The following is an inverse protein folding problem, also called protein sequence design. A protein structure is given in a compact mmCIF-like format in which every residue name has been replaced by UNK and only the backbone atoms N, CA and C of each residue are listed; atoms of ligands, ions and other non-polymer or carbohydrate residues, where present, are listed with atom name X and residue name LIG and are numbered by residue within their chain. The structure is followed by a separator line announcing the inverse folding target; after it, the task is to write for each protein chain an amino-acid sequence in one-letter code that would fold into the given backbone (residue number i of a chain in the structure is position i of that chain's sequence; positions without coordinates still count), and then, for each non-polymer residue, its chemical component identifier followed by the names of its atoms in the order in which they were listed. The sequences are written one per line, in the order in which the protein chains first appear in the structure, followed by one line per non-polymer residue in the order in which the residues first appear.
data_IF_590095826544
#
_entry.id   IF_590095826544
#
_cell.length_a   1.000
_cell.length_b   1.000
_cell.length_c   1.000
_cell.angle_alpha   90.00
_cell.angle_beta   90.00
_cell.angle_gamma   90.00
#
_symmetry.space_group_name_H-M   'P 1'
#
loop_
_entity.id
_entity.type
_entity.pdbx_description
1 polymer ?
#
# COMPACT_ATOMS: atom_id res chain seq x y z
N UNK A 1 -5.64 -2.20 -21.40
CA UNK A 1 -4.21 -1.15 -20.50
C UNK A 1 -3.33 -1.81 -20.21
N UNK A 2 -2.13 -1.43 -20.39
CA UNK A 2 -0.88 -1.69 -19.94
C UNK A 2 -0.23 -2.10 -18.85
N UNK A 3 0.87 -2.78 -18.17
CA UNK A 3 0.95 -2.49 -16.84
C UNK A 3 1.98 -1.46 -16.33
N UNK A 4 2.70 -0.41 -17.16
CA UNK A 4 3.32 0.54 -17.04
C UNK A 4 2.00 1.93 -16.69
N UNK A 5 0.91 2.09 -17.80
CA UNK A 5 -0.05 2.66 -17.76
C UNK A 5 -0.80 2.95 -16.22
N UNK A 6 -0.56 1.60 -15.93
CA UNK A 6 -1.68 0.95 -14.32
C UNK A 6 -1.07 1.37 -13.35
N UNK A 7 0.63 1.13 -13.33
CA UNK A 7 1.39 1.89 -12.58
C UNK A 7 1.65 3.32 -12.10
N UNK A 8 1.47 3.98 -13.20
CA UNK A 8 1.10 5.44 -13.43
C UNK A 8 -0.23 5.83 -12.96
N UNK A 9 -0.92 5.19 -13.19
CA UNK A 9 -2.36 6.00 -12.55
C UNK A 9 -2.66 5.44 -11.04
N UNK A 10 -1.88 4.25 -10.39
CA UNK A 10 -1.52 3.97 -8.78
C UNK A 10 -1.13 5.20 -8.50
N UNK A 11 0.17 5.07 -8.76
CA UNK A 11 0.70 6.60 -7.96
C UNK A 11 -0.45 7.34 -8.24
N UNK A 12 -0.76 7.57 -9.59
CA UNK A 12 -1.37 9.68 -9.25
C UNK A 12 -2.44 8.90 -8.52
N UNK A 13 -3.25 8.14 -8.20
CA UNK A 13 -4.45 8.20 -7.45
C UNK A 13 -4.30 7.86 -5.43
N UNK A 14 -2.95 7.83 -5.73
CA UNK A 14 -2.49 7.90 -3.70
C UNK A 14 -1.81 8.78 -3.78
N UNK A 15 -0.25 9.01 -3.84
CA UNK A 15 0.72 10.19 -3.76
C UNK A 15 0.97 11.37 -4.76
N UNK A 16 0.34 10.84 -5.90
CA UNK A 16 0.20 11.65 -7.05
C UNK A 16 -0.64 12.80 -7.17
N UNK A 17 -0.99 13.27 -8.14
CA UNK A 17 -1.36 14.83 -8.90
C UNK A 17 -1.09 15.08 -10.30
N UNK A 18 -2.17 15.70 -10.80
CA UNK A 18 -2.35 16.77 -11.76
C UNK A 18 -2.56 17.69 -11.40
N UNK A 19 -2.21 18.96 -12.13
CA UNK A 19 -2.58 20.12 -12.02
C UNK A 19 -2.06 20.81 -13.37
N UNK A 20 -3.33 21.83 -13.71
CA UNK A 20 -2.89 22.53 -14.39
C UNK A 20 -2.43 23.78 -14.18
N UNK A 21 -1.19 24.04 -14.87
CA UNK A 21 -0.07 25.11 -14.57
C UNK A 21 -0.28 26.28 -15.36
N UNK A 22 -0.55 25.90 -16.85
CA UNK A 22 -0.98 27.25 -17.55
C UNK A 22 -1.81 26.47 -18.67
N UNK A 23 -2.55 27.74 -19.65
CA UNK A 23 -3.57 26.53 -20.27
C UNK A 23 -2.76 25.71 -20.76
N UNK A 24 -1.85 25.55 -21.53
CA UNK A 24 -1.28 24.29 -22.64
C UNK A 24 -0.43 23.11 -21.57
N UNK A 25 -0.20 23.13 -20.14
CA UNK A 25 0.53 22.84 -19.57
C UNK A 25 0.07 22.69 -18.40
N UNK A 26 -0.03 20.66 -18.19
CA UNK A 26 -0.25 20.16 -16.77
C UNK A 26 0.88 19.71 -16.34
N UNK A 27 0.94 19.36 -15.03
CA UNK A 27 1.99 19.36 -14.05
C UNK A 27 1.65 17.46 -13.80
N UNK A 28 2.40 16.87 -13.78
CA UNK A 28 2.21 15.44 -13.66
C UNK A 28 3.11 15.22 -12.49
N UNK A 29 2.38 14.26 -11.46
CA UNK A 29 3.46 14.60 -9.97
C UNK A 29 3.88 13.66 -9.29
N UNK A 30 4.44 13.35 -8.75
CA UNK A 30 4.37 12.30 -7.30
C UNK A 30 5.24 12.64 -6.34
N UNK A 31 4.70 13.01 -4.93
CA UNK A 31 4.60 13.30 -3.49
C UNK A 31 5.24 12.36 -2.58
N UNK A 32 6.64 12.52 -2.54
CA UNK A 32 7.19 10.83 -1.65
C UNK A 32 8.04 11.43 -1.03
N UNK A 33 8.78 10.85 -0.21
CA UNK A 33 9.84 10.80 0.84
C UNK A 33 10.95 9.82 0.56
N UNK A 34 10.34 8.56 -0.47
CA UNK A 34 11.32 7.57 -1.22
C UNK A 34 11.97 7.58 -2.05
N UNK A 35 13.11 7.73 -2.17
CA UNK A 35 14.04 7.66 -3.53
C UNK A 35 13.11 6.71 -4.48
N UNK A 36 13.11 5.29 -4.41
CA UNK A 36 12.81 4.41 -4.89
C UNK A 36 11.34 5.02 -5.43
N UNK A 37 10.48 5.04 -4.76
CA UNK A 37 9.43 5.78 -5.78
C UNK A 37 9.58 6.81 -6.45
N UNK A 38 10.40 7.90 -6.66
CA UNK A 38 10.84 8.89 -7.52
C UNK A 38 11.58 8.29 -9.00
N UNK A 39 12.65 7.21 -8.75
CA UNK A 39 13.50 7.09 -9.79
C UNK A 39 12.47 5.90 -10.10
N UNK A 40 11.50 5.09 -9.82
CA UNK A 40 10.34 4.47 -10.23
C UNK A 40 9.38 5.13 -10.88
N UNK A 41 8.80 6.14 -10.57
CA UNK A 41 8.34 7.62 -11.14
C UNK A 41 8.70 7.94 -12.44
N UNK A 42 10.29 8.17 -12.61
CA UNK A 42 10.91 8.37 -13.28
C UNK A 42 11.13 7.34 -14.25
N UNK A 43 11.09 6.09 -14.35
CA UNK A 43 11.34 5.28 -15.11
C UNK A 43 10.35 5.21 -16.00
N UNK A 44 9.16 4.95 -15.46
CA UNK A 44 7.38 4.28 -15.88
C UNK A 44 7.28 5.78 -16.77
N UNK A 45 7.47 7.37 -16.30
CA UNK A 45 7.08 8.38 -17.05
C UNK A 45 8.45 8.26 -18.22
N UNK A 46 9.18 8.32 -18.42
CA UNK A 46 10.43 7.95 -19.42
C UNK A 46 9.74 6.60 -20.43
N UNK A 47 9.69 5.54 -20.00
CA UNK A 47 9.26 4.48 -20.70
C UNK A 47 7.85 4.37 -21.33
N UNK A 48 6.81 5.00 -20.67
CA UNK A 48 5.61 5.14 -21.05
C UNK A 48 5.13 6.01 -22.11
N UNK A 49 5.60 7.16 -21.51
CA UNK A 49 5.43 8.75 -22.61
C UNK A 49 6.52 9.69 -22.82
N UNK A 50 7.46 8.89 -22.89
CA UNK A 50 9.13 9.69 -23.29
C UNK A 50 9.37 11.16 -22.83
N UNK A 51 8.34 10.97 -21.04
CA UNK A 51 8.99 12.05 -20.65
C UNK A 51 10.03 12.04 -19.34
N UNK A 52 10.82 13.25 -19.65
CA UNK A 52 11.69 13.19 -18.86
C UNK A 52 11.19 13.88 -16.84
N UNK A 53 11.28 13.39 -16.17
CA UNK A 53 10.73 14.04 -14.85
C UNK A 53 11.86 14.36 -14.12
N UNK A 54 11.72 15.71 -13.02
CA UNK A 54 12.66 15.97 -12.68
C UNK A 54 12.37 16.06 -10.80
N UNK A 55 13.18 15.99 -9.93
CA UNK A 55 12.91 15.85 -8.88
C UNK A 55 13.26 16.96 -8.31
N UNK A 56 12.36 17.22 -7.28
CA UNK A 56 12.65 18.62 -6.35
C UNK A 56 12.20 18.62 -4.98
N UNK A 57 12.90 18.23 -4.21
CA UNK A 57 12.64 18.00 -2.76
C UNK A 57 11.80 16.78 -2.93
N UNK A 58 10.62 16.54 -1.88
CA UNK A 58 9.57 15.19 -2.04
C UNK A 58 8.66 15.27 -3.28
N UNK A 59 9.44 16.19 -4.10
CA UNK A 59 8.09 16.05 -5.49
C UNK A 59 9.03 15.92 -6.76
N UNK A 60 8.61 14.33 -7.51
CA UNK A 60 9.20 14.35 -9.01
C UNK A 60 8.09 15.43 -10.01
N UNK A 61 7.91 15.67 -11.12
CA UNK A 61 7.75 16.70 -12.13
C UNK A 61 7.32 16.17 -13.68
N UNK A 62 7.07 15.52 -14.13
CA UNK A 62 7.02 15.57 -15.73
C UNK A 62 5.38 17.00 -15.81
N UNK A 63 5.77 17.44 -17.25
CA UNK A 63 5.19 17.93 -18.04
C UNK A 63 4.66 17.77 -19.07
N UNK A 64 3.23 17.72 -19.56
CA UNK A 64 2.57 17.58 -20.50
C UNK A 64 1.38 17.57 -20.38
N UNK A 65 0.77 18.63 -21.79
CA UNK A 65 -0.55 18.75 -21.35
C UNK A 65 -1.57 17.42 -22.05
N UNK A 66 -0.64 17.02 -23.04
CA UNK A 66 -1.76 15.67 -24.08
C UNK A 66 -1.57 14.45 -22.95
N UNK A 67 -0.44 14.27 -22.32
CA UNK A 67 -0.65 13.24 -21.69
C UNK A 67 -1.46 13.18 -20.50
N UNK A 68 -1.65 14.44 -19.80
CA UNK A 68 -2.49 15.00 -18.62
C UNK A 68 -3.58 14.53 -18.99
N UNK A 69 -4.21 15.12 -20.15
CA UNK A 69 -5.32 14.77 -20.40
C UNK A 69 -5.92 13.69 -20.68
N UNK A 70 -4.89 13.07 -21.37
CA UNK A 70 -5.55 11.07 -21.56
C UNK A 70 -5.63 10.83 -20.20
N UNK A 71 -4.66 11.36 -18.86
CA UNK A 71 -4.52 10.56 -18.15
C UNK A 71 -6.20 10.95 -17.07
N UNK A 72 -6.56 11.86 -17.31
CA UNK A 72 -7.70 12.72 -17.09
C UNK A 72 -9.27 11.51 -17.20
N UNK A 73 -8.76 11.44 -18.69
CA UNK A 73 -10.02 10.45 -19.25
C UNK A 73 -9.95 8.91 -18.48
N UNK A 74 -9.52 8.81 -17.51
CA UNK A 74 -9.34 7.23 -17.02
C UNK A 74 -9.89 7.13 -15.61
N UNK A 75 -10.05 8.32 -14.60
CA UNK A 75 -10.45 8.17 -13.27
C UNK A 75 -11.66 9.39 -13.43
N UNK A 76 -11.78 10.02 -14.11
CA UNK A 76 -12.26 11.32 -13.99
C UNK A 76 -11.23 12.86 -13.82
N UNK A 77 -10.86 12.46 -12.26
CA UNK A 77 -9.70 13.47 -11.60
C UNK A 77 -8.36 12.32 -10.72
N UNK A 78 -7.76 12.99 -10.14
CA UNK A 78 -6.57 12.50 -9.06
C UNK A 78 -7.12 12.81 -8.42
N UNK A 79 -7.71 13.64 -7.54
CA UNK A 79 -7.57 14.49 -6.51
C UNK A 79 -8.76 13.34 -6.13
N UNK A 80 -7.84 13.22 -4.71
CA UNK A 80 -8.36 11.75 -3.62
C UNK A 80 -9.58 12.42 -2.17
N UNK A 81 -9.14 13.81 -1.74
CA UNK A 81 -9.49 14.81 -1.22
C UNK A 81 -10.74 15.15 -1.11
N UNK A 82 -11.88 14.93 0.11
CA UNK A 82 -12.95 15.74 0.15
C UNK A 82 -12.73 17.33 -0.12
N UNK A 83 -13.83 17.73 -1.22
CA UNK A 83 -14.05 19.06 -1.25
C UNK A 83 -14.83 20.10 -0.04
N UNK A 84 -14.47 20.81 0.76
CA UNK A 84 -14.80 21.30 2.01
C UNK A 84 -16.07 22.29 1.58
N UNK A 85 -15.96 23.35 0.47
CA UNK A 85 -16.69 23.86 0.26
C UNK A 85 -17.99 23.55 -0.42
N UNK A 86 -17.95 22.36 -1.27
CA UNK A 86 -18.91 21.47 -1.59
C UNK A 86 -19.78 20.17 -0.99
N UNK A 87 -19.14 20.02 0.39
CA UNK A 87 -19.30 18.73 1.06
C UNK A 87 -19.54 17.37 -0.01
N UNK A 88 -18.56 17.44 -0.67
CA UNK A 88 -18.35 16.30 -1.79
C UNK A 88 -17.14 15.70 -1.70
N UNK A 89 -16.74 14.51 -1.96
CA UNK A 89 -15.60 13.74 -2.29
C UNK A 89 -15.71 14.01 -3.87
N UNK A 90 -14.55 14.11 -5.23
CA UNK A 90 -14.52 14.31 -6.59
C UNK A 90 -14.68 13.15 -6.68
N UNK A 91 -15.05 13.22 -8.16
CA UNK A 91 -15.57 12.16 -9.09
C UNK A 91 -14.23 11.01 -9.40
N UNK A 92 -13.55 10.36 -8.31
CA UNK A 92 -12.51 10.05 -8.62
C UNK A 92 -12.84 8.58 -8.72
N UNK A 93 -12.37 7.81 -9.55
CA UNK A 93 -12.43 6.57 -9.59
C UNK A 93 -11.12 5.52 -10.25
N UNK A 94 -11.43 4.24 -9.58
CA UNK A 94 -10.22 3.23 -10.59
C UNK A 94 -11.12 3.27 -12.15
N UNK A 95 -9.83 2.88 -13.08
CA UNK A 95 -10.33 2.80 -14.38
C UNK A 95 -11.07 1.14 -14.39
N UNK A 96 -12.08 1.28 -15.50
CA UNK A 96 -12.91 0.18 -16.04
C UNK A 96 -11.90 -0.95 -16.68
N UNK A 97 -10.94 -0.70 -17.05
CA UNK A 97 -9.97 -1.59 -17.22
C UNK A 97 -8.75 -1.92 -16.60
N UNK A 98 -8.83 -1.90 -15.33
CA UNK A 98 -8.32 -2.34 -14.37
C UNK A 98 -9.41 -3.33 -13.52
N UNK A 99 -10.39 -2.25 -13.42
CA UNK A 99 -11.74 -3.20 -12.50
C UNK A 99 -11.95 -4.53 -13.64
N UNK A 100 -11.66 -4.27 -14.61
CA UNK A 100 -12.11 -5.78 -15.92
C UNK A 100 -11.22 -6.15 -16.20
N UNK A 101 -9.43 -5.91 -15.66
CA UNK A 101 -8.55 -6.37 -15.87
C UNK A 101 -8.48 -8.31 -15.84
N UNK A 102 -7.30 -8.53 -16.02
CA UNK A 102 -6.79 -9.88 -15.77
C UNK A 102 -6.46 -9.91 -14.13
N UNK A 103 -5.83 -10.68 -14.05
CA UNK A 103 -5.22 -11.41 -12.37
C UNK A 103 -4.17 -10.30 -12.35
N UNK A 104 -3.08 -10.74 -13.34
CA UNK A 104 -1.83 -10.06 -13.67
C UNK A 104 -2.04 -8.42 -13.58
N UNK A 105 -2.59 -7.75 -14.20
CA UNK A 105 -3.29 -6.29 -14.25
C UNK A 105 -3.18 -5.74 -13.02
N UNK A 106 -4.46 -6.31 -12.25
CA UNK A 106 -4.94 -5.90 -10.84
C UNK A 106 -3.94 -5.93 -10.11
N UNK A 107 -3.12 -7.10 -9.61
CA UNK A 107 -1.99 -7.25 -8.87
C UNK A 107 -1.11 -6.40 -9.22
N UNK A 108 -0.78 -6.06 -10.33
CA UNK A 108 0.86 -4.94 -10.60
C UNK A 108 0.01 -3.39 -9.95
N UNK A 109 -1.95 -3.62 -10.68
CA UNK A 109 -2.00 -2.22 -10.13
C UNK A 109 -1.92 -1.95 -8.48
N UNK A 110 -2.15 -2.44 -7.95
CA UNK A 110 -2.43 -3.28 -6.44
C UNK A 110 -0.95 -2.88 -5.59
N UNK A 111 0.02 -3.54 -6.60
CA UNK A 111 1.27 -3.14 -5.73
C UNK A 111 1.87 -1.94 -6.08
N UNK A 112 1.15 -1.14 -6.86
CA UNK A 112 1.89 0.70 -6.91
C UNK A 112 0.48 1.02 -5.44
N UNK A 113 -0.29 0.97 -5.48
CA UNK A 113 -1.13 1.16 -4.83
C UNK A 113 -1.38 1.28 -3.30
N UNK A 114 -0.60 0.05 -2.71
CA UNK A 114 -0.17 -0.82 -1.53
C UNK A 114 0.64 0.23 -1.67
N UNK A 115 1.86 0.47 -2.32
CA UNK A 115 3.54 0.98 -2.21
C UNK A 115 3.11 1.99 -2.02
N UNK A 116 2.34 2.91 -1.78
CA UNK A 116 2.34 4.13 -2.14
C UNK A 116 1.71 4.12 -0.22
N UNK A 117 0.24 4.47 -0.59
CA UNK A 117 -1.01 4.65 0.71
C UNK A 117 -0.93 3.15 1.69
N UNK A 118 -0.44 2.11 1.21
CA UNK A 118 -0.79 0.87 1.73
C UNK A 118 0.92 0.78 3.08
N UNK A 119 0.06 0.07 4.03
CA UNK A 119 1.34 -0.54 4.98
C UNK A 119 1.23 -2.03 5.56
N UNK A 120 1.80 -3.05 6.35
CA UNK A 120 2.17 -3.93 6.98
C UNK A 120 2.11 -3.31 8.28
N UNK A 121 1.22 -3.63 9.07
CA UNK A 121 1.81 -3.07 10.12
C UNK A 121 1.35 -4.43 11.40
N UNK A 122 2.73 -4.88 12.35
CA UNK A 122 2.32 -6.24 13.45
C UNK A 122 2.57 -5.28 14.30
N UNK A 123 1.65 -5.44 15.45
CA UNK A 123 1.10 -5.35 16.39
C UNK A 123 1.75 -6.35 17.23
N UNK A 124 2.74 -6.16 18.70
CA UNK A 124 2.86 -7.13 20.02
C UNK A 124 2.18 -6.67 20.77
N UNK A 125 1.23 -7.43 21.46
CA UNK A 125 0.89 -7.47 22.68
C UNK A 125 0.91 -8.69 23.52
N UNK A 126 0.80 -8.01 25.17
CA UNK A 126 1.12 -9.57 26.07
C UNK A 126 -0.29 -9.55 26.61
N UNK A 127 -0.18 -10.74 26.73
CA UNK A 127 -1.55 -11.26 27.10
C UNK A 127 -2.34 -10.73 28.50
N UNK A 128 -3.57 -10.55 28.43
CA UNK A 128 -4.03 -10.15 29.54
C UNK A 128 -4.05 -11.04 30.86
N UNK A 129 -4.76 -12.37 30.42
CA UNK A 129 -4.87 -13.84 30.99
C UNK A 129 -3.87 -14.81 30.96
N UNK A 130 -2.70 -14.81 30.23
CA UNK A 130 -2.16 -15.45 30.36
C UNK A 130 -0.76 -14.44 30.66
N UNK A 131 0.25 -14.84 31.81
CA UNK A 131 1.42 -14.06 32.12
C UNK A 131 2.32 -14.65 31.68
N UNK A 132 3.23 -14.09 30.63
CA UNK A 132 4.53 -14.14 29.79
C UNK A 132 3.87 -14.65 28.64
N UNK A 133 3.10 -14.53 27.86
CA UNK A 133 2.37 -14.96 26.48
C UNK A 133 2.58 -13.79 25.64
N UNK A 134 3.00 -13.82 24.59
CA UNK A 134 3.01 -12.69 23.41
C UNK A 134 1.99 -12.65 22.38
N UNK A 135 1.41 -12.11 22.04
CA UNK A 135 0.32 -11.93 20.56
C UNK A 135 0.96 -11.50 19.66
N UNK A 136 0.38 -11.20 18.40
CA UNK A 136 0.64 -11.34 16.99
C UNK A 136 -0.49 -10.73 16.45
N UNK A 137 -0.87 -9.69 16.31
CA UNK A 137 -1.74 -9.26 15.25
C UNK A 137 -0.96 -8.99 13.69
N UNK A 138 -0.84 -9.55 12.60
CA UNK A 138 -0.73 -8.91 11.72
C UNK A 138 -1.76 -8.59 10.64
N UNK A 139 -1.49 -7.75 10.28
CA UNK A 139 -2.24 -6.56 8.92
C UNK A 139 -1.65 -6.15 8.06
N UNK A 140 -2.01 -5.90 7.09
CA UNK A 140 -2.00 -5.14 5.74
C UNK A 140 -2.86 -4.45 5.83
N UNK A 141 -3.07 -2.79 5.63
CA UNK A 141 -3.86 -2.13 5.29
C UNK A 141 -4.02 -1.28 3.75
N UNK A 142 -4.40 -0.38 3.53
CA UNK A 142 -4.26 0.77 2.35
C UNK A 142 -5.10 2.22 3.41
N UNK A 143 -4.46 3.48 3.10
CA UNK A 143 -5.05 4.55 3.42
C UNK A 143 -6.17 4.36 2.78
N UNK A 144 -7.26 5.19 2.75
CA UNK A 144 -7.85 5.96 1.50
C UNK A 144 -9.49 6.53 1.90
N UNK A 145 -9.31 8.00 1.60
CA UNK A 145 -10.46 8.73 2.39
C UNK A 145 -11.54 8.48 1.73
N UNK A 146 -11.28 7.94 0.44
CA UNK A 146 -12.78 8.91 -0.39
C UNK A 146 -13.11 7.23 -0.35
N UNK A 147 -14.29 6.81 -0.19
CA UNK A 147 -15.42 5.93 -0.10
C UNK A 147 -15.69 5.17 -1.13
N UNK A 148 -15.74 5.93 -2.40
CA UNK A 148 -15.72 5.35 -4.01
C UNK A 148 -14.58 4.31 -3.65
N UNK A 149 -13.32 4.70 -3.74
CA UNK A 149 -12.09 4.28 -3.93
C UNK A 149 -11.87 2.91 -3.26
N UNK A 150 -12.19 3.20 -1.56
CA UNK A 150 -12.14 2.35 -0.95
C UNK A 150 -12.98 0.98 -1.31
N UNK A 151 -14.20 0.82 -1.47
CA UNK A 151 -15.26 0.09 -2.38
C UNK A 151 -14.48 -0.73 -3.26
N UNK A 152 -13.81 0.10 -4.12
CA UNK A 152 -13.18 -0.32 -5.82
C UNK A 152 -12.20 -1.62 -5.62
N UNK A 153 -11.22 -0.91 -4.34
CA UNK A 153 -10.14 -1.24 -4.40
C UNK A 153 -10.20 -2.57 -3.63
N UNK A 154 -11.88 -2.77 -2.61
CA UNK A 154 -12.13 -4.18 -2.12
C UNK A 154 -12.35 -5.30 -3.38
N UNK A 155 -13.66 -4.59 -3.91
CA UNK A 155 -14.11 -5.63 -5.57
C UNK A 155 -12.64 -5.92 -6.01
N UNK A 156 -11.86 -5.15 -6.44
CA UNK A 156 -10.42 -5.53 -7.39
C UNK A 156 -9.78 -6.71 -6.43
N UNK A 157 -9.57 -6.56 -5.21
CA UNK A 157 -9.05 -7.51 -4.67
C UNK A 157 -9.89 -8.94 -4.49
N UNK A 158 -10.90 -8.78 -4.23
CA UNK A 158 -11.94 -10.19 -4.04
C UNK A 158 -12.05 -10.79 -5.27
N UNK A 159 -12.04 -10.01 -6.20
CA UNK A 159 -11.38 -10.62 -8.03
C UNK A 159 -10.51 -11.20 -8.19
N UNK A 160 -9.51 -11.17 -7.13
CA UNK A 160 -8.21 -11.95 -6.86
C UNK A 160 -8.13 -12.84 -6.16
N UNK A 161 -9.28 -13.14 -5.57
CA UNK A 161 -9.26 -13.98 -3.80
C UNK A 161 -8.64 -13.66 -3.31
N UNK A 162 -8.80 -12.40 -2.82
CA UNK A 162 -8.01 -11.62 -1.62
C UNK A 162 -9.46 -10.73 -0.97
N UNK A 163 -9.63 -11.43 0.66
CA UNK A 163 -10.44 -10.66 1.01
C UNK A 163 -10.34 -10.06 1.79
N UNK A 164 -10.75 -8.60 1.98
CA UNK A 164 -10.55 -7.25 2.78
C UNK A 164 -11.80 -6.75 3.39
N UNK A 165 -11.45 -5.83 5.11
CA UNK A 165 -12.85 -5.28 5.02
C UNK A 165 -12.33 -3.38 5.09
N UNK A 166 -13.30 -2.96 4.90
CA UNK A 166 -13.48 -1.70 4.48
C UNK A 166 -14.02 -0.85 5.64
N UNK A 167 -13.29 0.14 5.97
CA UNK A 167 -13.82 0.74 7.74
C UNK A 167 -14.03 2.00 7.11
N UNK A 168 -14.97 2.81 6.26
CA UNK A 168 -15.19 3.93 6.30
C UNK A 168 -14.83 4.92 7.47
N UNK A 169 -15.16 4.96 8.67
CA UNK A 169 -15.20 6.23 9.15
C UNK A 169 -13.12 6.39 9.63
N UNK A 170 -12.71 4.93 9.43
CA UNK A 170 -10.98 5.63 9.37
C UNK A 170 -10.30 5.65 8.46
N UNK A 171 -11.26 5.79 7.27
CA UNK A 171 -10.63 5.96 5.96
C UNK A 171 -9.52 4.93 5.56
N UNK A 172 -10.07 3.51 5.64
CA UNK A 172 -8.89 2.49 5.54
C UNK A 172 -9.85 0.81 5.48
N UNK A 173 -8.68 0.26 4.00
CA UNK A 173 -9.14 -1.01 3.90
C UNK A 173 -8.00 -1.83 4.64
N UNK A 174 -8.55 -3.25 4.89
CA UNK A 174 -7.77 -4.01 5.77
C UNK A 174 -7.61 -5.53 5.12
N UNK A 175 -6.45 -6.39 5.19
CA UNK A 175 -6.39 -7.40 5.01
C UNK A 175 -5.72 -8.48 6.67
N UNK A 176 -6.30 -8.95 7.14
CA UNK A 176 -6.16 -9.44 8.38
C UNK A 176 -6.01 -10.61 8.55
N UNK A 177 -6.78 -11.52 7.87
CA UNK A 177 -6.82 -13.31 7.40
C UNK A 177 -6.04 -13.64 7.37
N UNK A 178 -5.91 -14.74 7.44
CA UNK A 178 -3.93 -15.42 7.18
C UNK A 178 -3.69 -15.49 5.71
N UNK A 179 -4.73 -16.06 5.69
CA UNK A 179 -4.75 -16.56 3.52
C UNK A 179 -4.78 -15.56 2.78
N UNK A 180 -5.14 -14.16 3.17
CA UNK A 180 -5.40 -12.46 2.51
C UNK A 180 -4.15 -12.88 2.40
N UNK A 181 -3.37 -12.41 3.99
CA UNK A 181 -2.01 -11.91 4.27
C UNK A 181 -1.30 -12.91 3.11
N UNK A 182 -0.97 -14.02 3.11
CA UNK A 182 -0.38 -14.99 2.71
C UNK A 182 0.00 -14.90 0.72
N UNK A 183 -1.78 -14.58 0.32
CA UNK A 183 -1.68 -14.37 -1.12
C UNK A 183 -1.11 -13.10 -1.72
N UNK A 184 -0.97 -12.13 -0.69
CA UNK A 184 -0.80 -10.61 -0.52
C UNK A 184 1.06 -10.75 -0.71
N UNK A 185 1.15 -11.86 -0.19
CA UNK A 185 2.69 -11.55 0.11
C UNK A 185 3.35 -12.15 -0.82
N UNK A 186 2.33 -13.29 -1.88
CA UNK A 186 2.90 -13.80 -3.27
C UNK A 186 2.43 -13.56 -4.05
N UNK A 187 1.52 -12.50 -4.05
CA UNK A 187 0.76 -12.10 -5.66
C UNK A 187 1.47 -10.38 -5.71
N UNK A 188 1.22 -9.92 -4.93
CA UNK A 188 1.01 -8.46 -4.52
C UNK A 188 2.34 -7.67 -4.48
N UNK A 189 2.66 -8.22 -2.97
CA UNK A 189 3.68 -7.47 -2.30
C UNK A 189 3.93 -5.69 -2.57
N UNK A 190 5.10 -5.02 -2.00
CA UNK A 190 5.27 -3.88 -2.30
C UNK A 190 6.43 -3.88 -3.08
N UNK A 191 6.96 -2.44 -3.79
CA UNK A 191 8.45 -2.46 -4.76
C UNK A 191 8.92 -2.73 -3.20
N UNK A 192 10.46 -3.62 -3.68
CA UNK A 192 11.62 -3.37 -3.33
C UNK A 192 11.77 -1.54 -2.82
N UNK A 193 12.87 -2.00 -1.96
CA UNK A 193 13.75 -1.03 -1.11
C UNK A 193 12.50 0.34 -0.69
N UNK A 194 10.99 0.02 -0.66
CA UNK A 194 10.47 0.65 0.20
C UNK A 194 10.17 0.47 1.50
N UNK A 195 10.62 1.25 2.17
CA UNK A 195 10.68 1.34 3.54
C UNK A 195 9.20 1.85 4.27
N UNK A 196 9.14 1.40 5.63
CA UNK A 196 8.20 1.77 6.59
C UNK A 196 8.28 3.31 6.79
N UNK A 197 7.28 4.12 6.66
CA UNK A 197 7.32 5.61 7.21
C UNK A 197 6.00 5.69 8.09
N UNK A 198 6.36 6.60 8.83
CA UNK A 198 5.30 7.52 9.79
C UNK A 198 5.26 7.05 11.17
N UNK A 199 4.67 7.38 11.84
CA UNK A 199 4.30 7.81 13.73
C UNK A 199 3.80 6.25 14.10
N UNK A 200 2.73 5.91 13.44
CA UNK A 200 2.20 4.25 13.67
C UNK A 200 2.78 3.06 13.78
N UNK A 201 4.20 3.44 12.69
CA UNK A 201 5.02 2.45 13.21
C UNK A 201 6.31 2.49 13.63
N UNK A 202 6.39 3.51 14.69
CA UNK A 202 8.07 3.40 14.54
C UNK A 202 8.53 2.45 15.30
N UNK A 203 8.21 1.43 16.06
CA UNK A 203 9.28 0.31 16.23
C UNK A 203 9.64 -0.21 14.75
N UNK A 204 9.11 -0.34 13.68
CA UNK A 204 9.27 -1.09 12.57
C UNK A 204 9.75 0.02 11.51
N UNK A 205 10.32 1.32 11.40
CA UNK A 205 10.73 2.79 10.83
C UNK A 205 11.92 2.29 10.37
N UNK A 206 12.13 2.28 9.03
CA UNK A 206 12.93 2.34 8.28
C UNK A 206 13.37 0.60 7.99
N UNK A 207 11.97 -0.15 8.81
CA UNK A 207 12.68 -1.76 7.92
C UNK A 207 11.83 -1.73 6.46
N UNK A 208 12.53 -2.35 5.51
CA UNK A 208 11.50 -2.22 4.17
C UNK A 208 10.21 -3.55 4.28
N UNK A 209 9.47 -2.62 3.46
CA UNK A 209 7.99 -3.19 3.50
C UNK A 209 7.83 -4.61 3.18
N UNK A 210 8.88 -5.43 2.58
CA UNK A 210 8.76 -6.46 1.71
C UNK A 210 9.37 -7.27 3.16
N UNK A 211 10.50 -7.00 3.70
CA UNK A 211 10.81 -7.76 5.06
C UNK A 211 10.41 -7.82 6.12
N UNK A 212 9.22 -6.65 6.58
CA UNK A 212 7.98 -7.23 7.15
C UNK A 212 6.95 -8.17 6.56
N UNK A 213 6.42 -8.50 5.41
CA UNK A 213 6.12 -9.59 4.77
C UNK A 213 6.71 -11.01 4.62
N UNK A 214 7.97 -10.90 4.74
CA UNK A 214 8.52 -11.71 5.41
C UNK A 214 8.42 -12.53 6.90
N UNK A 215 8.33 -11.18 7.75
CA UNK A 215 8.24 -11.56 9.29
C UNK A 215 7.18 -12.38 9.71
N UNK A 216 6.16 -11.91 8.33
CA UNK A 216 4.60 -12.88 8.77
C UNK A 216 4.62 -14.26 8.32
N UNK A 217 5.13 -14.12 7.17
CA UNK A 217 5.44 -15.43 6.68
C UNK A 217 6.39 -16.59 8.08
N UNK A 218 7.32 -15.83 8.22
CA UNK A 218 8.09 -16.68 9.73
C UNK A 218 7.58 -16.97 10.78
N UNK A 219 6.78 -16.06 10.99
CA UNK A 219 5.56 -16.27 12.15
C UNK A 219 4.40 -17.13 12.12
N UNK A 220 3.59 -17.20 10.81
CA UNK A 220 2.95 -18.04 10.39
C UNK A 220 3.42 -19.58 10.61
N UNK A 221 5.14 -19.69 9.87
CA UNK A 221 5.69 -21.02 9.52
C UNK A 221 5.65 -22.11 11.15
N UNK A 222 6.32 -20.96 12.10
CA UNK A 222 6.47 -20.96 13.62
C UNK A 222 4.84 -21.44 14.01
N UNK A 223 3.91 -20.67 13.49
CA UNK A 223 2.38 -21.66 13.98
C UNK A 223 2.21 -22.70 13.59
N UNK A 224 2.64 -23.23 12.60
CA UNK A 224 2.05 -24.23 11.63
C UNK A 224 2.91 -25.62 12.41
N UNK A 225 3.93 -25.35 12.61
CA UNK A 225 5.42 -26.09 13.33
C UNK A 225 5.10 -26.08 14.84
N UNK A 226 3.69 -25.62 15.41
CA UNK A 226 3.37 -25.71 16.93
C UNK A 226 1.99 -26.21 16.93
N UNK A 227 1.56 -26.75 15.56
CA UNK A 227 0.55 -28.18 15.32
C UNK A 227 -0.95 -27.27 16.58
N UNK A 228 -1.27 -25.93 16.69
CA UNK A 228 -2.34 -25.76 16.69
C UNK A 228 -2.30 -25.96 18.75
N UNK A 229 -1.33 -26.38 19.53
CA UNK A 229 -1.36 -26.61 20.68
C UNK A 229 -1.08 -25.07 21.19
N UNK A 230 -2.15 -24.06 21.22
CA UNK A 230 -2.53 -22.80 21.68
C UNK A 230 -1.76 -21.90 21.28
N UNK A 231 -1.99 -21.70 19.91
CA UNK A 231 -1.57 -20.44 18.77
C UNK A 231 -1.89 -19.08 19.73
N UNK A 232 -2.44 -18.97 20.79
CA UNK A 232 -2.62 -17.62 21.39
C UNK A 232 -1.75 -17.03 22.30
N UNK A 233 -0.58 -17.15 21.75
CA UNK A 233 0.80 -16.36 22.14
C UNK A 233 1.91 -17.40 22.79
N UNK A 234 3.09 -17.16 22.19
CA UNK A 234 4.41 -16.95 22.50
C UNK A 234 4.96 -17.65 23.75
N UNK A 235 4.64 -19.27 23.76
CA UNK A 235 5.39 -20.43 24.48
C UNK A 235 6.86 -20.28 24.19
N UNK A 236 7.07 -20.76 23.00
CA UNK A 236 8.44 -20.29 22.18
C UNK A 236 8.88 -18.81 22.60
N UNK A 237 8.39 -17.87 22.75
CA UNK A 237 8.65 -16.59 23.51
C UNK A 237 8.64 -16.16 24.76
N UNK A 238 8.65 -17.40 25.38
CA UNK A 238 8.70 -17.09 27.29
C UNK A 238 9.93 -16.50 27.56
N UNK A 239 11.07 -16.57 26.95
CA UNK A 239 12.32 -16.19 26.87
C UNK A 239 12.07 -14.76 27.01
N UNK A 240 11.57 -14.28 26.16
CA UNK A 240 11.49 -12.14 25.67
C UNK A 240 10.28 -11.76 26.85
N UNK A 241 11.43 -11.33 28.08
CA UNK A 241 11.12 -10.16 28.77
C UNK A 241 10.16 -9.25 28.47
N UNK A 242 10.53 -8.19 27.30
CA UNK A 242 10.24 -7.25 26.94
C UNK A 242 9.95 -7.25 25.31
N UNK A 243 9.30 -6.29 24.93
CA UNK A 243 8.47 -5.94 23.43
C UNK A 243 9.82 -6.05 22.67
N UNK A 244 10.15 -4.63 22.84
CA UNK A 244 11.80 -4.72 22.52
C UNK A 244 12.54 -5.70 21.51
N UNK A 245 12.79 -6.71 23.16
CA UNK A 245 14.00 -7.89 22.80
C UNK A 245 13.13 -8.82 21.51
N UNK A 246 11.85 -8.77 21.40
CA UNK A 246 10.99 -9.59 20.43
C UNK A 246 11.21 -8.62 19.04
N UNK A 247 10.96 -7.36 18.73
CA UNK A 247 11.01 -6.59 17.54
C UNK A 247 12.55 -7.02 17.45
N UNK A 248 13.64 -7.24 17.89
CA UNK A 248 15.21 -6.70 17.49
C UNK A 248 15.40 -8.26 17.40
N UNK A 249 14.59 -8.92 17.65
CA UNK A 249 14.71 -10.59 17.19
C UNK A 249 14.06 -10.85 15.94
N UNK A 250 13.06 -10.35 15.71
CA UNK A 250 12.06 -10.33 14.96
C UNK A 250 13.08 -9.48 13.15
N UNK A 251 13.58 -8.20 14.04
CA UNK A 251 14.60 -7.55 12.92
C UNK A 251 15.69 -8.48 12.28
N UNK A 252 15.69 -9.77 13.10
CA UNK A 252 17.11 -10.31 12.35
C UNK A 252 16.67 -11.75 11.78
N UNK A 253 15.15 -11.88 11.41
CA UNK A 253 14.66 -13.08 11.25
C UNK A 253 14.52 -12.78 9.53
#
# INVERSE_FOLDING_TARGET
MDKDLAAIIALLLTDGSLTLRTQNRIEIALDSTSETLHQEFSRLMKTKFGLNSSRYKIKSRAFSYAVGTELLNYTGTYRTKFFKETNKFPDTHIPEEIKHGDAKLIQHFLKYAFTCDGSAGLSIQKGQHTKNCWFFQKRIQLACKHPTLLEEYKKILEKIGIHSRVSISQGKLFIENREGIESFCERIKFLDGVVMCGKGNSVWKGMEKNEMLKTYKFLYKISDSLKNQRFYGGYWMKNFKTKEQIVDFLKKC
#
